data_IF_416285776773
#
_entry.id   IF_416285776773
#
_cell.length_a   1.000
_cell.length_b   1.000
_cell.length_c   1.000
_cell.angle_alpha   90.00
_cell.angle_beta   90.00
_cell.angle_gamma   90.00
#
_symmetry.space_group_name_H-M   'P 1'
#
loop_
_entity.id
_entity.type
_entity.pdbx_description
1 polymer ?
#
# COMPACT_ATOMS: atom_id res chain seq x y z
N UNK A 1 -6.22 14.86 -10.40
CA UNK A 1 -5.46 15.36 -9.28
C UNK A 1 -4.80 16.82 -8.53
N UNK A 2 -3.76 17.26 -9.50
CA UNK A 2 -3.07 17.95 -8.85
C UNK A 2 -3.95 19.34 -8.98
N UNK A 3 -4.88 19.63 -9.59
CA UNK A 3 -5.95 20.51 -9.09
C UNK A 3 -6.58 20.88 -7.65
N UNK A 4 -6.62 20.03 -7.63
CA UNK A 4 -7.64 19.11 -6.23
C UNK A 4 -6.65 19.48 -4.97
N UNK A 5 -5.54 19.31 -5.06
CA UNK A 5 -3.87 19.14 -4.15
C UNK A 5 -3.93 20.46 -4.37
N UNK A 6 -3.35 21.65 -5.22
CA UNK A 6 -3.71 22.85 -4.95
C UNK A 6 -4.50 24.05 -4.54
N UNK A 7 -6.20 23.28 -5.21
CA UNK A 7 -7.17 24.14 -4.06
C UNK A 7 -7.24 23.85 -2.65
N UNK A 8 -6.88 22.48 -2.53
CA UNK A 8 -6.40 22.15 -0.99
C UNK A 8 -5.46 23.08 0.08
N UNK A 9 -4.12 23.17 -0.55
CA UNK A 9 -3.23 23.91 -0.37
C UNK A 9 -3.70 25.18 -0.30
N UNK A 10 -4.73 25.89 -1.47
CA UNK A 10 -4.73 27.30 -1.29
C UNK A 10 -5.26 27.72 0.03
N UNK A 11 -6.45 26.54 0.25
CA UNK A 11 -7.90 27.08 1.66
C UNK A 11 -6.63 26.69 3.01
N UNK A 12 -5.74 26.43 2.80
CA UNK A 12 -4.65 26.25 4.24
C UNK A 12 -3.83 27.62 3.43
N UNK A 13 -3.58 27.82 2.92
CA UNK A 13 -2.84 29.45 2.46
C UNK A 13 -3.16 30.66 3.01
N UNK A 14 -4.44 30.19 2.68
CA UNK A 14 -5.88 31.49 2.99
C UNK A 14 -6.44 31.33 4.46
N UNK A 15 -6.10 30.50 5.43
CA UNK A 15 -6.24 30.45 6.74
C UNK A 15 -7.63 29.79 6.95
N UNK A 16 -8.20 29.56 5.43
CA UNK A 16 -9.47 28.49 6.01
C UNK A 16 -9.08 26.96 6.30
N UNK A 17 -9.91 26.62 7.60
CA UNK A 17 -9.64 25.12 8.40
C UNK A 17 -9.36 24.02 7.33
N UNK A 18 -8.55 23.36 6.78
CA UNK A 18 -9.09 22.24 5.56
C UNK A 18 -9.53 20.98 6.48
N UNK A 19 -9.24 20.67 7.68
CA UNK A 19 -10.20 19.61 8.36
C UNK A 19 -11.49 20.16 9.01
N UNK A 20 -12.15 20.93 8.54
CA UNK A 20 -13.72 21.66 8.41
C UNK A 20 -14.24 21.80 7.30
N UNK A 21 -13.30 21.55 5.77
CA UNK A 21 -14.02 21.28 4.82
C UNK A 21 -13.61 20.28 4.41
N UNK A 22 -12.83 19.38 4.56
CA UNK A 22 -11.99 17.98 3.72
C UNK A 22 -12.88 16.88 5.26
N UNK A 23 -13.97 17.15 5.56
CA UNK A 23 -14.90 15.91 6.14
C UNK A 23 -15.98 14.85 5.33
N UNK A 24 -16.27 13.57 5.47
CA UNK A 24 -17.28 12.76 4.90
C UNK A 24 -18.15 13.15 4.32
N UNK A 25 -18.97 13.96 5.14
CA UNK A 25 -19.88 15.02 4.49
C UNK A 25 -19.90 16.01 3.48
N UNK A 26 -19.00 16.31 3.35
CA UNK A 26 -18.92 17.56 2.46
C UNK A 26 -18.05 17.01 0.87
N UNK A 27 -18.26 18.02 0.17
CA UNK A 27 -18.34 17.49 -1.84
C UNK A 27 -16.65 17.46 -1.77
N UNK A 28 -15.67 17.97 -1.14
CA UNK A 28 -14.84 18.26 -1.32
C UNK A 28 -13.92 17.27 -1.13
N UNK A 29 -14.28 16.09 0.35
CA UNK A 29 -13.59 14.99 0.65
C UNK A 29 -14.00 14.09 -0.92
N UNK A 30 -15.57 13.79 -1.00
CA UNK A 30 -15.84 13.03 -1.78
C UNK A 30 -15.50 13.10 -3.22
N UNK A 31 -14.90 14.12 -3.71
CA UNK A 31 -14.22 13.94 -4.31
C UNK A 31 -12.82 14.06 -4.93
N UNK A 32 -12.08 14.51 -3.28
CA UNK A 32 -11.05 13.64 -3.51
C UNK A 32 -10.59 12.07 -3.50
N UNK A 33 -11.77 11.53 -2.48
CA UNK A 33 -11.99 10.11 -2.99
C UNK A 33 -12.27 9.40 -4.28
N UNK A 34 -12.96 9.74 -4.96
CA UNK A 34 -13.07 9.79 -6.35
C UNK A 34 -12.29 9.85 -7.08
N UNK A 35 -11.32 10.74 -7.10
CA UNK A 35 -9.97 10.87 -7.89
C UNK A 35 -8.86 10.05 -6.97
N UNK A 36 -8.89 9.72 -6.29
CA UNK A 36 -7.84 9.14 -5.30
C UNK A 36 -6.63 7.65 -6.05
N UNK A 37 -7.82 7.03 -7.10
CA UNK A 37 -7.21 6.09 -7.45
C UNK A 37 -6.35 6.82 -8.50
N UNK A 38 -6.42 7.81 -9.21
CA UNK A 38 -5.04 8.22 -10.22
C UNK A 38 -3.73 8.84 -9.62
N UNK A 39 -3.84 8.90 -8.58
CA UNK A 39 -2.53 9.48 -8.00
C UNK A 39 -2.55 8.87 -6.46
N UNK A 40 -2.74 7.89 -6.40
CA UNK A 40 -3.02 7.25 -4.62
C UNK A 40 -2.18 7.96 -3.60
N UNK A 41 -0.76 7.85 -4.13
CA UNK A 41 -0.01 8.41 -3.05
C UNK A 41 0.09 9.71 -3.01
N UNK A 42 0.16 10.79 -3.88
CA UNK A 42 -0.32 12.10 -4.01
C UNK A 42 -1.39 12.55 -3.26
N UNK A 43 -2.62 11.71 -3.02
CA UNK A 43 -3.50 11.99 -2.26
C UNK A 43 -3.21 11.54 -1.05
N UNK A 44 -3.21 10.26 -0.45
CA UNK A 44 -2.23 10.28 0.91
C UNK A 44 -1.77 10.78 1.87
N UNK A 45 -0.24 11.85 0.81
CA UNK A 45 0.22 12.70 1.20
C UNK A 45 -0.38 13.81 1.26
N UNK A 46 -1.41 14.43 0.56
CA UNK A 46 -2.20 15.43 0.70
C UNK A 46 -3.15 15.34 2.45
N UNK A 47 -3.23 13.95 2.59
CA UNK A 47 -3.89 14.02 3.83
C UNK A 47 -3.28 13.52 5.01
N UNK A 48 -2.11 13.13 4.27
CA UNK A 48 -1.09 13.79 5.67
C UNK A 48 -0.13 14.90 6.16
N UNK A 49 -0.63 15.88 5.41
CA UNK A 49 0.31 17.32 5.14
C UNK A 49 -1.04 18.04 6.16
N UNK A 50 -2.16 17.39 5.96
CA UNK A 50 -2.92 18.29 6.92
C UNK A 50 -3.60 17.57 8.14
N UNK A 51 -3.15 16.16 8.18
CA UNK A 51 -3.50 15.55 9.56
C UNK A 51 -5.33 14.60 9.29
N UNK A 52 -5.96 14.63 7.93
CA UNK A 52 -7.26 14.34 7.68
C UNK A 52 -7.10 12.66 7.65
N UNK A 53 -7.30 11.82 8.58
CA UNK A 53 -6.87 10.46 9.06
C UNK A 53 -8.27 10.01 8.10
N UNK A 54 -9.92 10.38 7.86
CA UNK A 54 -10.98 9.84 8.06
C UNK A 54 -10.73 10.07 6.17
N UNK A 55 -9.73 10.54 5.28
CA UNK A 55 -9.20 10.36 4.45
C UNK A 55 -8.19 9.67 3.89
N UNK A 56 -7.16 9.58 4.87
CA UNK A 56 -6.44 8.80 4.44
C UNK A 56 -6.01 7.30 5.07
N UNK A 57 -7.19 6.79 5.55
CA UNK A 57 -7.73 5.52 5.41
C UNK A 57 -8.30 4.51 4.07
N UNK A 58 -9.75 5.22 3.62
CA UNK A 58 -10.03 5.01 2.17
C UNK A 58 -9.17 5.31 1.30
N UNK A 59 -8.34 5.85 1.31
CA UNK A 59 -7.19 6.04 0.31
C UNK A 59 -5.99 5.25 0.03
N UNK A 60 -5.85 4.25 1.51
CA UNK A 60 -4.58 3.54 2.18
C UNK A 60 -5.28 2.22 1.66
N UNK A 61 -6.34 1.86 0.80
CA UNK A 61 -6.61 0.49 0.11
C UNK A 61 -5.92 0.88 -1.58
N UNK A 62 -5.87 2.10 -1.87
CA UNK A 62 -5.06 2.27 -3.10
C UNK A 62 -3.60 1.74 -3.11
N UNK A 63 -3.19 1.93 -2.06
CA UNK A 63 -1.34 2.47 -1.79
C UNK A 63 -1.08 0.46 -1.95
N UNK A 64 -1.77 -0.49 -2.32
CA UNK A 64 -1.51 -1.75 -1.88
C UNK A 64 -0.56 -2.25 -3.06
N UNK A 65 -0.38 -1.35 -4.49
CA UNK A 65 0.48 -2.18 -5.48
C UNK A 65 1.89 -0.99 -5.45
N UNK A 66 1.45 -0.11 -4.03
CA UNK A 66 2.55 1.00 -4.48
C UNK A 66 4.26 0.51 -3.94
N UNK A 67 5.10 0.79 -4.53
CA UNK A 67 6.46 0.37 -4.44
C UNK A 67 7.34 1.45 -3.08
N UNK A 68 7.38 0.64 -1.64
CA UNK A 68 8.35 2.10 -0.61
C UNK A 68 9.15 2.73 -1.54
N UNK A 69 9.96 1.97 -2.12
CA UNK A 69 11.01 2.55 -2.58
C UNK A 69 10.66 3.42 -3.68
N UNK A 70 9.90 3.53 -4.42
CA UNK A 70 9.21 4.83 -5.22
C UNK A 70 9.28 6.52 -4.42
N UNK A 71 9.32 5.83 -3.34
CA UNK A 71 8.77 7.44 -2.26
C UNK A 71 9.69 7.88 -2.48
N UNK A 72 9.25 9.32 -2.67
CA UNK A 72 10.61 10.17 -3.15
C UNK A 72 10.76 11.40 -1.83
N UNK A 73 11.55 11.85 -1.46
CA UNK A 73 11.93 12.66 -0.64
C UNK A 73 10.67 14.36 -0.37
N UNK A 74 10.27 14.67 -1.33
CA UNK A 74 9.11 15.45 -1.35
C UNK A 74 7.64 14.86 -0.99
N UNK A 75 7.40 13.52 -1.04
CA UNK A 75 5.94 12.92 -0.12
C UNK A 75 6.80 12.84 0.57
N UNK A 76 7.54 12.72 1.65
CA UNK A 76 7.78 11.96 2.62
C UNK A 76 7.72 13.52 3.26
N UNK A 77 8.41 14.89 3.40
CA UNK A 77 8.10 16.15 3.84
C UNK A 77 6.57 16.44 3.61
N UNK A 78 6.00 16.02 2.60
CA UNK A 78 4.90 16.67 2.45
C UNK A 78 3.86 15.77 3.49
N UNK A 79 4.15 14.16 3.54
CA UNK A 79 3.07 13.55 4.51
C UNK A 79 3.25 13.83 6.40
N UNK A 80 4.89 13.98 6.30
CA UNK A 80 5.38 14.05 7.70
C UNK A 80 5.30 12.43 8.19
N UNK A 81 6.05 12.01 9.27
CA UNK A 81 6.67 11.16 9.96
C UNK A 81 5.37 10.47 10.06
N UNK A 82 4.20 10.77 11.22
CA UNK A 82 3.53 10.51 11.12
C UNK A 82 2.34 9.05 9.49
N UNK A 83 2.33 9.59 8.86
CA UNK A 83 1.67 9.16 7.81
C UNK A 83 2.83 8.24 7.38
N UNK A 84 3.93 8.75 6.93
CA UNK A 84 5.12 7.61 6.67
C UNK A 84 5.18 6.68 7.44
N UNK A 85 5.12 6.98 8.88
CA UNK A 85 4.92 5.19 9.79
C UNK A 85 3.82 4.76 9.41
N UNK A 86 2.72 5.19 8.80
CA UNK A 86 1.52 4.69 9.09
C UNK A 86 1.44 3.64 7.76
N UNK A 87 2.23 4.35 6.65
CA UNK A 87 2.13 3.89 5.62
C UNK A 87 3.11 2.63 5.09
N UNK A 88 4.17 2.34 6.47
CA UNK A 88 5.24 1.33 6.46
C UNK A 88 4.21 0.31 7.08
N UNK A 89 3.95 0.74 8.10
CA UNK A 89 2.86 -0.15 9.22
C UNK A 89 1.91 -1.20 8.08
N UNK A 90 1.13 -0.27 7.42
CA UNK A 90 0.13 -0.89 6.33
C UNK A 90 0.84 -1.86 5.94
N UNK A 91 1.84 -1.06 4.80
CA UNK A 91 2.90 -2.48 4.30
C UNK A 91 3.73 -3.72 4.90
N UNK A 92 3.77 -3.19 6.13
CA UNK A 92 4.40 -4.59 6.43
C UNK A 92 3.18 -5.06 7.35
N UNK A 93 2.22 -4.57 7.64
CA UNK A 93 1.02 -5.87 8.08
C UNK A 93 0.30 -6.24 7.08
N UNK A 94 0.00 -6.15 5.68
CA UNK A 94 -0.40 -6.61 4.23
C UNK A 94 0.85 -8.05 4.35
N UNK A 95 2.13 -7.91 4.18
CA UNK A 95 2.97 -8.74 3.61
C UNK A 95 3.05 -10.05 5.05
N UNK A 96 2.82 -9.56 6.35
CA UNK A 96 2.55 -10.03 7.53
C UNK A 96 1.41 -11.00 7.07
N UNK A 97 0.34 -10.48 6.65
CA UNK A 97 -1.11 -10.82 6.69
C UNK A 97 -1.27 -12.10 5.47
N UNK A 98 -0.54 -11.71 4.45
CA UNK A 98 -0.14 -12.60 3.05
C UNK A 98 0.53 -13.69 3.57
N UNK A 99 1.60 -13.73 4.49
CA UNK A 99 2.74 -14.92 4.71
C UNK A 99 1.42 -15.66 5.74
N UNK A 100 0.91 -15.38 6.42
CA UNK A 100 0.30 -16.21 7.54
C UNK A 100 -0.98 -17.31 6.24
N UNK A 101 -1.70 -16.25 5.14
CA UNK A 101 -2.39 -17.12 4.52
C UNK A 101 -2.01 -18.40 3.64
N UNK A 102 -0.76 -17.92 3.08
CA UNK A 102 0.14 -18.29 2.44
C UNK A 102 0.84 -19.68 2.98
N UNK A 103 0.77 -19.67 4.64
CA UNK A 103 1.16 -20.71 5.25
C UNK A 103 0.60 -22.13 5.25
N UNK A 104 -0.36 -22.16 5.20
CA UNK A 104 -1.56 -23.40 5.20
C UNK A 104 -1.95 -23.04 3.46
N UNK A 105 -1.62 -24.64 3.21
CA UNK A 105 -2.54 -25.01 2.04
C UNK A 105 -3.98 -24.85 2.18
N UNK A 106 -4.74 -24.62 0.81
CA UNK A 106 -6.35 -24.73 1.13
C UNK A 106 -6.90 -25.83 1.91
N UNK A 107 -7.92 -25.84 2.40
CA UNK A 107 -8.58 -27.26 2.80
C UNK A 107 -9.28 -27.83 1.32
N UNK A 108 -8.78 -29.47 2.15
CA UNK A 108 -9.53 -30.19 0.58
C UNK A 108 -10.76 -30.69 0.97
N UNK A 109 -11.18 -30.34 -0.67
CA UNK A 109 -12.58 -30.62 -0.96
C UNK A 109 -12.47 -32.24 -0.80
N UNK A 110 -14.04 -32.58 -0.51
CA UNK A 110 -14.24 -34.20 -0.83
C UNK A 110 -13.82 -34.89 -1.64
N UNK A 111 -13.12 -36.44 -2.03
CA UNK A 111 -12.78 -37.08 -3.12
C UNK A 111 -13.49 -36.74 -4.03
N UNK A 112 -13.35 -36.53 -5.58
CA UNK A 112 -13.97 -36.66 -6.40
C UNK A 112 -13.17 -37.35 -7.70
N UNK A 113 -13.74 -38.00 -8.77
CA UNK A 113 -13.18 -38.99 -10.00
C UNK A 113 -12.20 -38.49 -10.27
N UNK A 114 -11.73 -36.92 -10.29
CA UNK A 114 -11.15 -36.39 -11.00
C UNK A 114 -9.98 -35.45 -10.27
N UNK A 115 -10.35 -35.69 -8.46
CA UNK A 115 -9.27 -35.32 -7.93
C UNK A 115 -9.53 -35.92 -6.64
N UNK A 116 -8.69 -36.68 -6.60
CA UNK A 116 -8.67 -37.89 -5.44
C UNK A 116 -7.73 -37.73 -4.23
N UNK A 117 -7.31 -38.32 -3.28
CA UNK A 117 -6.72 -37.85 -2.35
C UNK A 117 -5.40 -37.67 -2.35
N UNK A 118 -4.71 -38.76 -3.60
CA UNK A 118 -3.41 -38.23 -4.00
C UNK A 118 -2.99 -37.14 -5.15
N UNK A 119 -3.72 -36.43 -5.85
CA UNK A 119 -4.08 -35.38 -6.25
C UNK A 119 -4.13 -34.02 -5.02
N UNK A 120 -4.81 -34.50 -4.08
CA UNK A 120 -5.10 -33.37 -3.20
C UNK A 120 -3.45 -33.48 -2.33
N UNK A 121 -2.90 -34.02 -2.55
CA UNK A 121 -1.71 -34.69 -1.87
C UNK A 121 -0.38 -34.00 -2.36
N UNK A 122 -0.30 -34.17 -3.63
CA UNK A 122 0.49 -33.72 -4.65
C UNK A 122 0.36 -31.90 -4.65
N UNK A 123 -1.16 -31.54 -4.78
CA UNK A 123 -1.09 -29.96 -4.28
C UNK A 123 -0.69 -29.48 -3.46
N UNK A 124 -0.86 -30.31 -1.53
CA UNK A 124 -0.43 -29.47 -0.78
C UNK A 124 0.98 -29.46 -0.76
N UNK A 125 1.52 -30.17 -1.54
CA UNK A 125 3.18 -30.47 -1.46
C UNK A 125 3.45 -28.57 -2.28
N UNK A 126 3.38 -28.94 -3.81
CA UNK A 126 3.05 -27.87 -4.30
C UNK A 126 2.89 -26.63 -4.23
N UNK A 127 2.05 -26.59 -3.04
CA UNK A 127 1.75 -25.22 -2.60
C UNK A 127 2.69 -24.59 -1.33
N UNK A 128 3.33 -25.78 -0.49
CA UNK A 128 4.57 -25.38 0.49
C UNK A 128 5.22 -24.79 -0.39
N UNK A 129 6.06 -25.45 -1.66
CA UNK A 129 7.25 -24.94 -2.22
C UNK A 129 6.96 -23.75 -2.99
N UNK A 130 5.83 -23.33 -3.52
CA UNK A 130 5.33 -22.47 -3.83
C UNK A 130 5.27 -20.92 -3.12
N UNK A 131 4.49 -21.07 -2.17
CA UNK A 131 4.73 -20.32 -1.06
C UNK A 131 5.60 -20.16 -0.22
N UNK A 132 6.59 -20.90 0.02
CA UNK A 132 7.84 -20.72 0.71
C UNK A 132 8.55 -19.79 -0.46
N UNK A 133 8.45 -20.15 -1.78
CA UNK A 133 9.14 -19.11 -2.57
C UNK A 133 9.28 -17.71 -2.66
N UNK A 134 7.82 -17.40 -3.00
CA UNK A 134 7.14 -16.22 -2.73
C UNK A 134 7.14 -15.72 -1.12
N UNK A 135 7.42 -16.21 -0.05
CA UNK A 135 7.45 -15.44 1.53
C UNK A 135 9.22 -15.32 0.73
N UNK A 136 10.26 -16.26 0.42
CA UNK A 136 11.47 -15.60 0.38
C UNK A 136 11.51 -14.34 -0.41
N UNK A 137 11.33 -14.49 -1.67
CA UNK A 137 11.53 -13.49 -3.13
C UNK A 137 10.58 -12.45 -2.41
N UNK A 138 9.88 -12.23 -0.99
CA UNK A 138 9.12 -10.65 -1.02
C UNK A 138 9.78 -10.04 -0.01
N UNK A 139 11.19 -10.26 -0.18
CA UNK A 139 12.51 -9.48 0.60
C UNK A 139 12.03 -8.30 -0.03
N UNK A 140 12.41 -6.88 0.42
CA UNK A 140 12.50 -6.01 -0.19
C UNK A 140 14.60 -5.67 -0.19
N UNK A 141 14.80 -5.45 -1.56
CA UNK A 141 15.82 -5.54 -2.43
C UNK A 141 16.46 -5.86 -3.02
N UNK A 142 15.75 -6.74 -3.75
CA UNK A 142 16.53 -7.71 -4.89
C UNK A 142 16.09 -6.91 -6.30
N UNK A 143 16.35 -5.86 -6.19
CA UNK A 143 16.87 -5.29 -7.49
C UNK A 143 18.01 -5.18 -7.38
N UNK A 144 19.20 -5.75 -8.08
CA UNK A 144 20.21 -6.25 -8.91
C UNK A 144 21.07 -5.19 -9.12
N UNK A 145 21.43 -4.96 -7.69
CA UNK A 145 22.83 -4.00 -7.49
C UNK A 145 23.96 -3.86 -8.08
N UNK A 146 24.00 -4.81 -9.57
CA UNK A 146 25.01 -5.27 -10.26
C UNK A 146 25.86 -4.46 -11.36
N UNK A 147 25.70 -3.36 -10.81
CA UNK A 147 26.40 -2.00 -11.63
C UNK A 147 26.29 -0.71 -10.61
N UNK A 148 27.46 -0.98 -9.99
CA UNK A 148 27.60 0.09 -9.45
C UNK A 148 29.10 -0.11 -8.58
N UNK A 149 30.51 0.21 -9.35
CA UNK A 149 31.58 -0.04 -8.59
C UNK A 149 31.73 0.90 -7.60
N UNK A 150 32.84 0.92 -6.36
CA UNK A 150 33.15 1.75 -5.45
C UNK A 150 33.44 3.26 -5.76
N UNK A 151 33.00 3.98 -5.27
CA UNK A 151 33.44 5.51 -5.34
C UNK A 151 34.87 5.76 -3.97
N UNK A 152 35.66 5.62 -4.32
CA UNK A 152 36.92 6.04 -3.34
C UNK A 152 36.65 7.06 -2.35
N UNK A 153 36.55 6.93 -1.34
CA UNK A 153 37.46 8.10 -0.48
C UNK A 153 38.76 7.55 0.13
#
# INVERSE_FOLDING_TARGET
METLIAAVDALHKYGVPVSKYVQPSMPLFQLILALAPLTPIGAYSLAGAYSLHDLAVPISSHLLGFSLPDLTDELILRMGPVYMKKLFFLHLGRLDALKRLLLSPPYPHSPTLECDFIEQKKLARAWTLASASLVWDARPGDHEWHHMLPIHL
#
